data_IF_223474352568
#
_entry.id   IF_223474352568
#
_cell.length_a   1.000
_cell.length_b   1.000
_cell.length_c   1.000
_cell.angle_alpha   90.00
_cell.angle_beta   90.00
_cell.angle_gamma   90.00
#
_symmetry.space_group_name_H-M   'P 1'
#
loop_
_entity.id
_entity.type
_entity.pdbx_description
1 polymer ?
#
# COMPACT_ATOMS: atom_id res chain seq x y z
N UNK A 1 -28.40 7.59 -15.01
CA UNK A 1 -27.33 7.66 -16.39
C UNK A 1 -26.02 7.27 -15.59
N UNK A 2 -25.47 7.92 -14.50
CA UNK A 2 -23.94 7.63 -13.77
C UNK A 2 -24.02 6.13 -14.01
N UNK A 3 -24.83 5.07 -13.26
CA UNK A 3 -24.27 3.72 -12.99
C UNK A 3 -24.35 2.79 -14.20
N UNK A 4 -24.87 3.61 -15.25
CA UNK A 4 -24.63 2.94 -16.58
C UNK A 4 -23.29 2.96 -17.10
N UNK A 5 -22.79 4.02 -17.10
CA UNK A 5 -21.58 4.35 -17.52
C UNK A 5 -20.35 3.63 -16.83
N UNK A 6 -20.23 3.31 -15.66
CA UNK A 6 -20.18 2.46 -14.89
C UNK A 6 -19.72 1.18 -15.06
N UNK A 7 -20.88 0.75 -14.92
CA UNK A 7 -21.03 -1.05 -15.86
C UNK A 7 -20.32 -0.89 -17.10
N UNK A 8 -20.49 0.01 -18.00
CA UNK A 8 -19.35 -0.02 -19.34
C UNK A 8 -17.74 0.16 -19.20
N UNK A 9 -17.46 0.62 -18.02
CA UNK A 9 -15.83 0.90 -17.60
C UNK A 9 -15.40 -0.76 -17.18
N UNK A 10 -16.31 -1.45 -15.97
CA UNK A 10 -16.37 -2.57 -15.48
C UNK A 10 -16.30 -3.80 -16.59
N UNK A 11 -17.35 -3.78 -17.49
CA UNK A 11 -16.73 -4.58 -18.70
C UNK A 11 -15.89 -4.38 -20.12
N UNK A 12 -15.34 -3.23 -19.70
CA UNK A 12 -14.20 -2.80 -20.65
C UNK A 12 -12.61 -3.29 -19.44
N UNK A 13 -13.13 -3.59 -18.25
CA UNK A 13 -12.02 -3.85 -17.77
C UNK A 13 -12.11 -5.89 -18.51
N UNK A 14 -13.41 -6.41 -18.09
CA UNK A 14 -13.45 -7.85 -19.09
C UNK A 14 -13.69 -7.76 -20.03
N UNK A 15 -13.33 -7.24 -20.72
CA UNK A 15 -13.22 -7.25 -22.66
C UNK A 15 -11.82 -7.21 -22.84
N UNK A 16 -10.98 -6.25 -22.09
CA UNK A 16 -9.30 -6.54 -22.19
C UNK A 16 -9.42 -7.91 -21.32
N UNK A 17 -9.84 -8.83 -20.56
CA UNK A 17 -9.90 -10.02 -20.59
C UNK A 17 -9.98 -11.19 -21.45
N UNK A 18 -11.11 -10.72 -22.57
CA UNK A 18 -10.88 -11.59 -23.97
C UNK A 18 -9.83 -11.91 -24.39
N UNK A 19 -8.87 -10.66 -24.67
CA UNK A 19 -7.62 -11.14 -24.70
C UNK A 19 -6.49 -11.93 -24.21
N UNK A 20 -6.72 -12.42 -23.00
CA UNK A 20 -6.11 -12.77 -22.33
C UNK A 20 -6.02 -14.55 -22.95
N UNK A 21 -5.80 -15.14 -24.17
CA UNK A 21 -5.68 -16.23 -24.67
C UNK A 21 -4.23 -16.73 -24.10
N UNK A 22 -3.59 -17.49 -23.35
CA UNK A 22 -2.39 -18.29 -23.15
C UNK A 22 -1.28 -17.37 -22.03
N UNK A 23 -2.23 -16.36 -21.25
CA UNK A 23 -1.19 -16.12 -19.81
C UNK A 23 -2.10 -16.95 -18.80
N UNK A 24 -0.58 -16.96 -17.96
CA UNK A 24 -1.01 -17.75 -16.44
C UNK A 24 -1.65 -17.05 -16.15
N UNK A 25 -2.86 -17.49 -15.23
CA UNK A 25 -3.63 -16.32 -14.10
C UNK A 25 -2.94 -17.11 -12.98
N UNK A 26 -2.51 -16.14 -11.68
CA UNK A 26 -1.95 -16.33 -10.74
C UNK A 26 -2.87 -15.70 -9.58
N UNK A 27 -3.63 -16.83 -8.54
CA UNK A 27 -3.73 -15.67 -7.18
C UNK A 27 -2.97 -15.97 -6.28
N UNK A 28 -2.61 -15.25 -5.45
CA UNK A 28 -2.14 -14.97 -3.92
C UNK A 28 -2.90 -14.29 -3.11
N UNK A 29 -2.86 -14.56 -1.87
CA UNK A 29 -3.66 -15.34 -0.95
C UNK A 29 -2.29 -14.59 0.21
N UNK A 30 -2.63 -13.73 1.40
CA UNK A 30 -2.08 -13.81 2.54
C UNK A 30 -2.19 -12.68 3.59
N UNK A 31 -1.56 -12.43 4.47
CA UNK A 31 -1.77 -11.51 6.17
C UNK A 31 -0.46 -10.66 6.44
N UNK A 32 -0.61 -9.99 6.61
CA UNK A 32 0.79 -9.47 7.28
C UNK A 32 0.41 -8.91 9.48
N UNK A 33 1.01 -9.24 9.76
CA UNK A 33 0.81 -9.09 11.48
C UNK A 33 1.69 -7.63 11.82
N UNK A 34 1.45 -6.64 12.63
CA UNK A 34 2.20 -5.40 12.29
C UNK A 34 1.98 -5.18 14.16
N UNK A 35 3.01 -4.83 14.89
CA UNK A 35 2.51 -4.31 16.27
C UNK A 35 2.49 -2.73 16.37
N UNK A 36 2.46 -2.10 15.05
CA UNK A 36 1.91 -0.74 15.02
C UNK A 36 1.25 -0.21 13.65
N UNK A 37 0.02 -0.08 13.12
CA UNK A 37 -0.46 -0.02 11.56
C UNK A 37 0.63 1.70 10.93
N UNK A 38 1.66 1.89 10.79
CA UNK A 38 2.02 2.97 9.99
C UNK A 38 2.29 3.52 8.83
N UNK A 39 1.19 3.96 7.99
CA UNK A 39 1.23 4.65 6.57
C UNK A 39 1.97 5.74 6.46
N UNK A 40 3.40 5.78 5.81
CA UNK A 40 3.87 6.49 5.04
C UNK A 40 4.55 7.63 6.34
N UNK A 41 5.15 6.89 7.46
CA UNK A 41 4.97 7.69 8.47
C UNK A 41 4.02 8.63 9.78
N UNK A 42 2.92 8.05 9.41
CA UNK A 42 1.69 8.88 9.69
C UNK A 42 1.47 7.48 10.92
N UNK A 43 0.81 7.43 12.15
CA UNK A 43 0.45 6.72 12.60
C UNK A 43 -1.06 6.46 12.00
N UNK A 44 -1.59 5.48 11.65
CA UNK A 44 -3.02 4.70 11.28
C UNK A 44 -3.66 4.23 12.50
N UNK A 45 -2.90 3.01 13.02
CA UNK A 45 -3.90 2.02 14.04
C UNK A 45 -2.89 1.29 14.74
N UNK A 46 -2.86 1.11 15.65
CA UNK A 46 -2.34 -0.16 17.09
C UNK A 46 -2.09 -1.31 16.12
N UNK A 47 -1.16 -2.37 16.68
CA UNK A 47 -1.28 -3.80 16.46
C UNK A 47 -2.68 -4.17 15.57
N UNK A 48 -2.23 -4.46 14.45
CA UNK A 48 -3.38 -5.08 13.38
C UNK A 48 -3.12 -6.31 12.26
N UNK A 49 -3.62 -6.76 12.07
CA UNK A 49 -3.60 -7.63 10.92
C UNK A 49 -3.84 -7.19 9.69
N UNK A 50 -3.14 -7.38 8.80
CA UNK A 50 -3.56 -6.74 6.77
C UNK A 50 -3.10 -7.78 6.79
N UNK A 51 -4.83 -8.70 5.78
CA UNK A 51 -5.13 -9.21 5.19
C UNK A 51 -4.79 -8.98 3.73
N UNK A 52 -4.60 -9.85 2.58
CA UNK A 52 -4.33 -9.28 1.15
C UNK A 52 -5.06 -10.66 0.32
N UNK A 53 -5.76 -10.33 -0.77
CA UNK A 53 -5.82 -11.00 -1.68
C UNK A 53 -5.99 -10.26 -3.34
N UNK A 54 -5.00 -11.34 -4.14
CA UNK A 54 -5.13 -10.66 -5.69
C UNK A 54 -4.78 -11.73 -6.85
N UNK A 55 -5.63 -11.03 -7.96
CA UNK A 55 -5.54 -11.48 -9.10
C UNK A 55 -4.22 -11.40 -9.74
N UNK A 56 -3.53 -12.13 -10.74
CA UNK A 56 -2.60 -11.59 -11.66
C UNK A 56 -2.47 -12.27 -13.31
N UNK A 57 -2.41 -11.37 -14.65
CA UNK A 57 -2.67 -11.85 -15.68
C UNK A 57 -1.32 -11.27 -16.45
N UNK A 58 -0.25 -11.81 -16.50
CA UNK A 58 0.43 -11.01 -17.36
C UNK A 58 0.88 -9.74 -16.32
N UNK A 59 1.11 -8.68 -17.28
CA UNK A 59 1.67 -7.39 -16.54
C UNK A 59 0.37 -7.01 -15.66
N UNK A 60 -0.84 -7.62 -15.70
CA UNK A 60 -1.96 -6.89 -14.92
C UNK A 60 -1.91 -7.15 -13.19
N UNK A 61 -2.44 -6.63 -12.59
CA UNK A 61 -2.97 -6.96 -10.89
C UNK A 61 -4.26 -6.40 -10.58
N UNK A 62 -4.98 -7.27 -9.82
CA UNK A 62 -6.30 -6.64 -9.13
C UNK A 62 -6.15 -7.31 -8.15
N UNK A 63 -6.40 -7.16 -6.55
CA UNK A 63 -6.68 -7.15 -5.59
C UNK A 63 -7.46 -6.24 -4.84
N UNK A 64 -7.59 -7.31 -3.32
CA UNK A 64 -8.14 -6.21 -2.21
C UNK A 64 -6.96 -6.45 -0.60
N UNK A 65 -6.74 -5.26 -0.23
CA UNK A 65 -6.11 -5.45 1.08
C UNK A 65 -7.06 -4.49 2.13
N UNK A 66 -6.51 -4.95 3.26
CA UNK A 66 -7.19 -4.08 4.34
C UNK A 66 -6.40 -4.20 5.51
N UNK A 67 -6.49 -3.51 6.71
CA UNK A 67 -6.21 -3.29 7.75
C UNK A 67 -6.99 -3.24 9.17
N UNK A 68 -7.07 -4.56 9.90
CA UNK A 68 -8.06 -4.33 10.84
C UNK A 68 -7.39 -4.24 12.36
N UNK A 69 -7.02 -3.17 13.33
CA UNK A 69 -6.90 -3.35 14.42
C UNK A 69 -7.17 -4.95 15.35
N UNK A 70 -6.59 -5.44 16.17
CA UNK A 70 -6.77 -6.49 17.27
C UNK A 70 -7.79 -6.01 18.56
N UNK A 71 -7.87 -4.59 18.31
CA UNK A 71 -8.17 -3.90 19.52
C UNK A 71 -9.37 -3.57 18.77
N UNK A 72 -10.02 -3.44 16.99
CA UNK A 72 -11.48 -3.31 16.22
C UNK A 72 -11.80 -1.62 17.06
N UNK A 73 -10.60 -0.51 17.09
CA UNK A 73 -10.09 0.19 16.79
C UNK A 73 -9.51 1.59 15.59
N UNK A 74 -9.46 0.12 14.50
CA UNK A 74 -8.50 0.79 13.08
C UNK A 74 -9.68 -0.17 12.00
N UNK A 75 -10.24 0.10 10.95
CA UNK A 75 -10.36 -0.65 10.00
C UNK A 75 -10.41 -0.08 8.60
N UNK A 76 -9.48 -0.73 7.56
CA UNK A 76 -9.56 -0.08 6.39
C UNK A 76 -9.52 -1.26 5.22
N UNK A 77 -10.50 -0.70 4.38
CA UNK A 77 -10.67 -1.81 2.79
C UNK A 77 -10.18 -1.29 1.74
N UNK A 78 -9.14 -1.99 0.83
CA UNK A 78 -9.28 -1.04 -0.36
C UNK A 78 -9.24 -1.92 -1.67
N UNK A 79 -9.42 -1.42 -2.57
CA UNK A 79 -9.78 -1.86 -3.58
C UNK A 79 -8.24 -1.38 -4.58
N UNK A 80 -7.72 -2.19 -5.53
CA UNK A 80 -6.81 -1.73 -6.24
C UNK A 80 -6.40 -2.26 -7.60
N UNK A 81 -5.67 -1.77 -8.43
CA UNK A 81 -5.48 -2.65 -9.89
C UNK A 81 -4.52 -1.94 -10.21
N UNK A 82 -3.44 -2.88 -10.75
CA UNK A 82 -2.25 -2.43 -11.42
C UNK A 82 -1.58 -2.74 -12.67
N UNK A 83 -0.52 -2.18 -13.34
CA UNK A 83 -0.27 -2.39 -14.58
C UNK A 83 1.56 -2.26 -14.31
N UNK A 84 2.21 -3.46 -14.77
CA UNK A 84 4.01 -2.94 -14.44
C UNK A 84 4.16 -3.66 -16.04
N UNK A 85 5.23 -2.48 -16.45
CA UNK A 85 6.63 -2.63 -17.33
C UNK A 85 7.68 -1.94 -17.58
N UNK A 86 8.44 -3.47 -17.48
CA UNK A 86 10.03 -3.24 -17.09
C UNK A 86 9.97 -3.14 -16.16
N UNK A 87 10.29 -1.45 -15.99
CA UNK A 87 11.07 -0.60 -14.36
C UNK A 87 10.39 0.04 -13.71
N UNK A 88 8.91 0.00 -14.82
CA UNK A 88 7.64 1.14 -14.58
C UNK A 88 6.36 0.63 -14.14
N UNK A 89 5.81 0.91 -12.90
CA UNK A 89 4.58 0.62 -12.58
C UNK A 89 3.49 1.70 -12.10
N UNK A 90 2.32 1.68 -12.18
CA UNK A 90 1.24 2.05 -12.14
C UNK A 90 -0.01 1.15 -11.38
N UNK A 91 -0.34 1.91 -9.94
CA UNK A 91 -1.06 1.51 -9.85
C UNK A 91 -2.60 2.56 -9.49
N UNK A 92 -3.88 1.71 -9.16
CA UNK A 92 -4.75 2.91 -8.57
C UNK A 92 -5.35 2.10 -7.22
N UNK A 93 -5.61 2.68 -6.50
CA UNK A 93 -6.04 2.37 -5.15
C UNK A 93 -7.09 3.15 -4.49
N UNK A 94 -7.91 2.36 -4.31
CA UNK A 94 -9.88 2.95 -3.71
C UNK A 94 -9.54 2.37 -2.38
N UNK A 95 -9.62 3.52 -1.65
CA UNK A 95 -9.18 3.90 -0.18
C UNK A 95 -10.88 3.47 0.42
N UNK A 96 -10.96 2.82 1.42
CA UNK A 96 -12.28 2.64 1.96
C UNK A 96 -12.04 3.01 3.75
N UNK A 97 -12.83 3.81 4.51
CA UNK A 97 -12.60 3.32 5.81
C UNK A 97 -13.89 3.42 6.52
N UNK A 98 -13.97 2.05 6.72
CA UNK A 98 -15.38 1.87 7.01
C UNK A 98 -15.68 2.35 8.76
N UNK A 99 -16.24 3.23 9.15
CA UNK A 99 -16.39 4.12 10.24
C UNK A 99 -17.37 3.34 11.38
N UNK A 100 -17.60 2.11 11.00
CA UNK A 100 -18.68 1.18 12.33
C UNK A 100 -17.84 0.18 13.21
N UNK A 101 -16.99 1.53 13.62
CA UNK A 101 -16.44 1.69 15.19
C UNK A 101 -17.24 1.62 16.21
N UNK A 102 -16.71 1.36 17.48
CA UNK A 102 -17.59 1.54 18.41
C UNK A 102 -17.78 3.34 18.54
N UNK A 103 -17.26 4.49 18.15
CA UNK A 103 -17.42 5.34 18.29
C UNK A 103 -17.41 6.33 16.49
N UNK A 104 -18.13 5.65 15.47
CA UNK A 104 -18.11 6.05 14.65
C UNK A 104 -19.84 6.21 13.68
N UNK A 105 -19.72 7.30 12.92
CA UNK A 105 -21.52 7.14 12.42
C UNK A 105 -21.20 6.32 11.14
N UNK A 106 -22.04 5.67 10.55
CA UNK A 106 -22.21 4.77 9.53
C UNK A 106 -21.90 4.61 8.29
N UNK A 107 -20.56 4.33 7.73
CA UNK A 107 -20.24 4.75 6.41
C UNK A 107 -20.75 3.47 5.74
N UNK A 108 -20.83 3.58 4.88
CA UNK A 108 -21.25 3.16 3.29
C UNK A 108 -20.87 2.61 2.17
N UNK A 109 -20.04 1.52 2.17
CA UNK A 109 -19.16 1.03 0.93
C UNK A 109 -19.54 1.88 -0.55
N UNK A 110 -21.10 1.84 -0.80
CA UNK A 110 -20.98 2.01 -1.77
C UNK A 110 -21.97 3.69 -1.85
N UNK A 111 -21.09 4.07 -1.02
CA UNK A 111 -21.31 6.06 -0.72
C UNK A 111 -20.13 6.43 -1.27
N UNK A 112 -19.72 6.05 -3.13
CA UNK A 112 -18.00 6.83 -3.21
C UNK A 112 -17.60 8.27 -2.68
N UNK A 113 -18.37 9.10 -2.27
CA UNK A 113 -18.25 10.38 -1.40
C UNK A 113 -17.54 10.07 -0.56
N UNK A 114 -17.43 8.43 0.53
CA UNK A 114 -16.54 8.52 1.09
C UNK A 114 -15.30 7.92 1.00
N UNK A 115 -15.06 7.88 -0.49
CA UNK A 115 -13.90 7.24 -0.92
C UNK A 115 -12.51 8.46 -1.14
N UNK A 116 -11.31 7.70 -0.89
CA UNK A 116 -10.08 8.25 -1.55
C UNK A 116 -9.56 7.32 -2.44
N UNK A 117 -9.45 8.05 -3.76
CA UNK A 117 -8.29 7.69 -5.14
C UNK A 117 -7.45 7.57 -5.28
N UNK A 118 -6.33 7.10 -5.18
CA UNK A 118 -5.00 7.47 -5.61
C UNK A 118 -4.44 6.71 -6.69
N UNK A 119 -3.38 7.81 -7.27
CA UNK A 119 -2.93 6.77 -8.46
C UNK A 119 -0.78 7.07 -7.99
N UNK A 120 -0.84 5.52 -8.19
CA UNK A 120 0.87 5.34 -7.95
C UNK A 120 1.35 5.30 -9.34
N UNK A 121 2.57 6.10 -9.10
CA UNK A 121 3.54 5.74 -10.33
C UNK A 121 5.33 5.23 -9.26
N UNK A 122 5.66 4.34 -9.78
CA UNK A 122 6.73 3.63 -9.45
C UNK A 122 7.97 3.29 -10.48
N UNK A 123 8.71 3.20 -10.32
CA UNK A 123 9.88 3.27 -10.81
C UNK A 123 11.24 2.74 -9.74
N UNK A 124 12.08 1.37 -10.82
CA UNK A 124 12.86 0.38 -9.76
C UNK A 124 14.25 0.63 -10.55
N UNK A 125 14.99 0.89 -10.39
CA UNK A 125 16.43 1.34 -10.94
C UNK A 125 17.01 -0.07 -11.16
N UNK A 126 16.61 -1.41 -10.39
CA UNK A 126 16.74 -2.43 -10.80
C UNK A 126 18.00 -2.80 -9.68
N UNK A 127 18.70 -4.08 -10.07
CA UNK A 127 19.96 -4.60 -8.93
C UNK A 127 20.89 -3.97 -8.85
N UNK A 128 21.75 -3.70 -10.36
CA UNK A 128 22.71 -2.60 -10.15
C UNK A 128 23.19 -1.07 -9.24
N UNK A 129 21.77 -0.82 -9.37
CA UNK A 129 21.11 0.50 -8.30
C UNK A 129 20.18 0.01 -7.99
N UNK A 130 20.16 -0.65 -6.76
CA UNK A 130 18.96 -0.75 -5.89
C UNK A 130 17.81 0.63 -5.00
N UNK A 131 17.73 1.22 -6.09
CA UNK A 131 16.94 2.32 -5.49
C UNK A 131 15.66 2.38 -6.13
N UNK A 132 14.40 2.37 -5.76
CA UNK A 132 13.10 2.45 -6.07
C UNK A 132 12.78 3.69 -5.62
N UNK A 133 11.76 4.41 -6.61
CA UNK A 133 11.14 5.76 -6.51
C UNK A 133 9.32 5.18 -6.44
N UNK A 134 8.77 6.15 -6.01
CA UNK A 134 7.21 5.86 -5.88
C UNK A 134 6.84 7.22 -5.89
N UNK A 135 5.45 8.02 -6.76
CA UNK A 135 5.18 9.10 -6.39
C UNK A 135 3.56 8.42 -6.23
N UNK A 136 2.88 9.25 -5.18
CA UNK A 136 1.47 9.15 -4.74
C UNK A 136 0.76 10.15 -4.90
N UNK A 137 -0.39 10.39 -5.45
CA UNK A 137 -1.55 11.41 -5.42
C UNK A 137 -2.80 10.93 -5.38
N UNK A 138 -3.38 11.22 -4.36
CA UNK A 138 -4.92 11.27 -3.96
C UNK A 138 -6.03 12.18 -5.40
N UNK A 139 -5.92 11.46 -6.30
CA UNK A 139 -6.17 12.26 -7.63
C UNK A 139 -7.95 12.41 -7.27
N UNK A 140 -9.01 11.50 -6.54
CA UNK A 140 -10.11 11.83 -6.11
C UNK A 140 -10.92 11.38 -4.70
N UNK A 141 -11.70 12.46 -3.96
CA UNK A 141 -11.82 12.04 -3.05
C UNK A 141 -11.03 13.17 -2.16
N UNK A 142 -10.21 13.91 -2.56
CA UNK A 142 -9.18 14.41 -1.58
C UNK A 142 -9.27 15.99 -2.70
N UNK A 143 -9.37 16.91 -2.59
CA UNK A 143 -9.70 18.25 -2.59
C UNK A 143 -7.90 18.97 -2.94
N UNK A 144 -7.05 18.57 -1.75
CA UNK A 144 -6.14 19.25 -1.82
C UNK A 144 -4.90 18.23 -2.67
N UNK A 145 -5.50 17.31 -3.28
CA UNK A 145 -4.84 16.54 -3.94
C UNK A 145 -3.55 15.66 -3.55
N UNK A 146 -3.59 15.25 -2.35
CA UNK A 146 -2.51 15.04 -1.39
C UNK A 146 -1.36 14.20 -2.28
N UNK A 147 -0.15 14.33 -1.54
CA UNK A 147 0.84 13.45 -2.39
C UNK A 147 1.95 13.12 -1.62
N UNK A 148 2.51 11.84 -2.10
CA UNK A 148 3.94 11.21 -1.40
C UNK A 148 4.27 10.46 -2.13
N UNK A 149 5.80 10.97 -1.90
CA UNK A 149 7.05 10.86 -2.74
C UNK A 149 7.56 10.09 -1.74
N UNK A 150 8.46 8.98 -2.33
CA UNK A 150 9.55 8.04 -1.63
C UNK A 150 10.70 7.58 -2.24
N UNK A 151 11.53 7.76 -2.09
CA UNK A 151 12.94 7.08 -2.19
C UNK A 151 13.31 5.89 -1.37
N UNK A 152 13.47 4.77 -1.67
CA UNK A 152 13.85 3.43 -1.30
C UNK A 152 15.44 3.00 -1.51
N UNK A 153 16.54 2.93 -0.74
CA UNK A 153 17.26 1.91 -1.32
C UNK A 153 17.21 0.84 -0.96
N UNK A 154 17.63 -0.09 -1.00
CA UNK A 154 18.32 -1.77 -0.70
C UNK A 154 19.50 -2.68 -0.13
N UNK A 155 20.15 -2.39 0.36
CA UNK A 155 21.25 -2.92 0.87
C UNK A 155 21.05 -4.29 1.76
N UNK A 156 21.64 -5.46 0.80
CA UNK A 156 21.69 -7.10 1.49
C UNK A 156 22.92 -6.89 2.40
N UNK A 157 22.86 -7.42 3.70
CA UNK A 157 23.62 -7.65 4.89
C UNK A 157 23.60 -9.15 5.56
N UNK A 158 24.32 -9.58 4.73
CA UNK A 158 24.38 -11.03 5.04
C UNK A 158 22.92 -11.93 4.81
N UNK A 159 22.11 -12.47 5.67
CA UNK A 159 21.07 -12.99 5.41
C UNK A 159 19.64 -12.02 6.40
N UNK A 160 19.81 -10.79 5.97
CA UNK A 160 19.12 -9.54 5.95
C UNK A 160 19.18 -8.49 4.98
N UNK A 161 18.21 -8.31 4.14
CA UNK A 161 17.95 -7.50 3.72
C UNK A 161 17.30 -5.69 4.77
N UNK A 162 18.33 -4.48 4.32
CA UNK A 162 18.09 -3.53 4.82
C UNK A 162 17.64 -2.43 3.99
N UNK A 163 16.54 -1.94 4.08
CA UNK A 163 16.39 -0.73 3.18
C UNK A 163 16.09 1.04 3.88
N UNK A 164 16.79 1.79 3.16
CA UNK A 164 16.59 3.07 3.33
C UNK A 164 15.60 3.90 2.49
N UNK A 165 15.13 4.79 3.82
CA UNK A 165 13.59 4.92 3.06
C UNK A 165 13.64 6.63 3.51
N UNK A 166 13.72 7.69 2.62
CA UNK A 166 13.53 8.91 3.04
C UNK A 166 11.46 9.02 1.93
N UNK A 167 10.91 9.70 2.47
CA UNK A 167 9.55 10.29 2.11
C UNK A 167 9.31 11.49 2.42
N UNK A 168 8.64 12.16 1.37
CA UNK A 168 8.04 13.50 2.13
C UNK A 168 6.85 13.61 1.16
N UNK A 169 6.18 14.78 1.59
CA UNK A 169 4.99 15.33 0.76
C UNK A 169 5.42 16.45 0.14
N UNK A 170 5.21 16.97 -0.98
CA UNK A 170 5.65 18.28 -1.95
C UNK A 170 4.99 19.15 -1.49
N UNK A 171 3.48 18.94 -1.13
CA UNK A 171 3.14 20.57 -0.99
C UNK A 171 1.80 19.95 0.11
N UNK A 172 0.65 21.09 0.59
CA UNK A 172 -0.48 21.03 1.71
C UNK A 172 -1.21 19.83 1.54
N UNK A 173 -1.57 19.00 2.49
CA UNK A 173 -2.88 18.50 2.18
C UNK A 173 -2.63 17.56 3.72
N UNK A 174 -3.11 15.82 3.15
CA UNK A 174 -3.11 14.93 4.19
C UNK A 174 -2.32 14.25 4.81
N UNK A 175 -0.78 14.87 4.65
CA UNK A 175 0.41 14.18 5.06
C UNK A 175 1.24 15.54 6.05
N UNK A 176 0.86 17.02 5.78
CA UNK A 176 1.70 18.30 6.46
C UNK A 176 0.77 19.13 5.52
N UNK A 177 1.31 20.84 6.47
CA UNK A 177 0.90 22.02 6.10
C UNK A 177 1.57 22.25 4.68
N UNK A 178 2.71 21.89 4.30
CA UNK A 178 3.68 22.08 2.98
C UNK A 178 4.37 20.85 2.70
N UNK A 179 5.36 21.46 1.84
CA UNK A 179 6.41 20.62 1.45
C UNK A 179 7.04 19.97 3.22
N UNK A 180 7.25 18.83 3.48
CA UNK A 180 7.65 18.30 4.65
C UNK A 180 8.69 16.96 4.29
N UNK A 181 9.63 16.71 4.89
CA UNK A 181 9.89 15.09 5.31
C UNK A 181 9.34 14.71 6.07
N UNK A 182 8.42 13.68 5.93
CA UNK A 182 7.50 12.92 6.82
C UNK A 182 7.85 11.89 6.92
N UNK A 183 8.83 11.08 6.42
CA UNK A 183 9.40 9.57 6.74
C UNK A 183 11.08 9.43 6.56
N UNK A 184 11.43 9.37 7.66
CA UNK A 184 13.06 8.36 7.45
C UNK A 184 12.85 7.16 8.18
N UNK A 185 13.64 6.68 7.37
CA UNK A 185 13.32 5.33 7.86
C UNK A 185 14.15 4.27 7.51
N UNK A 186 14.46 3.16 8.77
CA UNK A 186 15.57 1.85 8.00
C UNK A 186 14.43 0.84 8.75
N UNK A 187 14.58 -0.05 7.18
CA UNK A 187 13.83 -1.08 7.96
C UNK A 187 14.62 -2.36 7.66
N UNK A 188 14.59 -3.41 8.69
CA UNK A 188 15.63 -4.92 8.20
C UNK A 188 14.55 -5.94 8.21
N UNK A 189 14.60 -6.93 7.59
CA UNK A 189 14.01 -8.11 6.78
C UNK A 189 14.68 -9.15 6.29
N UNK A 190 14.46 -10.41 7.02
CA UNK A 190 15.04 -11.80 6.88
C UNK A 190 13.76 -12.79 6.77
N UNK A 191 14.04 -13.72 6.44
CA UNK A 191 13.43 -14.89 6.60
C UNK A 191 14.01 -15.79 7.83
N UNK A 192 13.16 -16.26 8.45
CA UNK A 192 13.60 -17.48 9.51
C UNK A 192 12.78 -18.53 8.87
N UNK A 193 13.97 -19.23 8.48
CA UNK A 193 13.16 -20.87 7.99
C UNK A 193 13.14 -21.90 9.54
N UNK A 194 11.45 -21.88 9.43
CA UNK A 194 11.16 -22.85 10.84
C UNK A 194 11.34 -24.48 10.01
N UNK A 195 10.92 -24.98 8.42
CA UNK A 195 11.12 -25.85 8.43
C UNK A 195 11.88 -25.63 6.55
N UNK A 196 11.76 -27.57 6.29
CA UNK A 196 12.41 -27.40 4.45
C UNK A 196 11.65 -27.02 3.98
N UNK A 197 10.67 -26.38 4.01
CA UNK A 197 8.93 -26.09 3.45
C UNK A 197 8.28 -24.75 3.72
N UNK A 198 8.54 -24.06 4.98
CA UNK A 198 8.10 -23.27 5.58
C UNK A 198 9.41 -21.75 6.15
N UNK A 199 8.95 -20.93 5.55
CA UNK A 199 9.78 -19.69 5.89
C UNK A 199 8.77 -19.13 6.36
N UNK A 200 9.17 -18.28 7.21
CA UNK A 200 8.28 -17.16 8.00
C UNK A 200 8.87 -15.54 7.53
N UNK A 201 8.71 -14.61 7.02
CA UNK A 201 9.27 -14.03 6.61
C UNK A 201 8.97 -12.20 7.70
N UNK A 202 10.03 -11.41 8.01
CA UNK A 202 9.79 -10.96 9.62
C UNK A 202 10.68 -9.82 8.99
N UNK A 203 10.22 -8.69 9.60
CA UNK A 203 10.77 -7.31 9.46
C UNK A 203 10.84 -6.35 10.91
N UNK A 204 11.66 -5.40 10.83
CA UNK A 204 11.57 -4.44 12.08
C UNK A 204 11.68 -3.39 11.39
N UNK A 205 11.44 -1.99 11.78
CA UNK A 205 11.29 -0.85 11.21
C UNK A 205 11.01 0.44 12.26
N UNK A 206 12.41 1.20 12.30
CA UNK A 206 12.48 2.11 13.04
C UNK A 206 12.18 3.38 11.72
N UNK A 207 11.44 4.47 12.24
CA UNK A 207 10.96 5.14 10.91
C UNK A 207 10.84 7.03 12.20
N UNK A 208 11.29 7.64 11.66
CA UNK A 208 11.24 8.87 12.16
C UNK A 208 9.77 9.62 11.32
N UNK A 209 9.06 10.19 11.89
CA UNK A 209 8.72 11.75 11.20
C UNK A 209 8.89 13.15 11.28
N UNK A 210 9.95 13.99 10.71
CA UNK A 210 10.49 14.80 11.45
C UNK A 210 9.48 15.86 11.31
N UNK A 211 8.27 15.99 10.75
CA UNK A 211 7.12 16.88 10.63
C UNK A 211 6.17 16.85 12.14
N UNK A 212 6.29 15.60 11.97
CA UNK A 212 5.33 15.22 13.73
C UNK A 212 5.96 15.51 14.78
N UNK A 213 6.98 15.08 14.86
CA UNK A 213 8.06 14.76 15.45
C UNK A 213 8.30 13.90 16.04
N UNK A 214 7.38 12.55 15.78
CA UNK A 214 7.39 11.46 16.06
C UNK A 214 8.15 10.43 15.91
N UNK A 215 8.29 9.00 16.43
CA UNK A 215 8.90 8.02 16.28
C UNK A 215 8.51 6.81 16.20
N UNK A 216 8.73 5.66 15.63
CA UNK A 216 7.79 3.92 15.74
C UNK A 216 9.00 3.17 15.45
N UNK A 217 8.83 2.34 16.00
CA UNK A 217 9.68 1.30 16.30
C UNK A 217 8.56 -0.17 16.10
N UNK A 218 8.40 -0.42 14.90
CA UNK A 218 7.79 -1.75 14.09
C UNK A 218 8.64 -2.96 13.66
N UNK A 219 7.91 -3.90 14.10
CA UNK A 219 7.98 -5.40 14.18
C UNK A 219 6.47 -5.48 13.15
N UNK A 220 6.82 -6.86 11.81
CA UNK A 220 6.16 -7.44 11.60
C UNK A 220 6.46 -8.62 10.98
N UNK A 221 5.43 -9.52 10.86
CA UNK A 221 5.42 -10.68 9.94
C UNK A 221 4.56 -10.92 8.66
N UNK A 222 5.06 -11.57 7.95
CA UNK A 222 4.10 -12.08 6.45
C UNK A 222 3.55 -13.67 6.58
N UNK A 223 2.05 -13.96 6.14
CA UNK A 223 1.97 -15.13 6.23
C UNK A 223 1.50 -15.92 4.53
#
# INVERSE_FOLDING_TARGET
MKKVKLFFVLIAVLGAANGVKGQEVAVSAGADIVSSYIWRGLYSGPASVQPGISLSAGNFSIGAWGSTSFESSWREFDLYAGYSIGNFSVLVTDYFFPRNLPDGEGSSYFDYSEHVFEATLGYSFGEAFPLSLAWNTNFAGDDDYSSYFEASYTLPVGSVNVDLILGATPWEGAYSDGFALINASIKASKEITITDSFSLPVFTQAILNPDTKDVFLVFGMSF
#
